data_IF_681954245439
#
_entry.id   IF_681954245439
#
_cell.length_a   1.000
_cell.length_b   1.000
_cell.length_c   1.000
_cell.angle_alpha   90.00
_cell.angle_beta   90.00
_cell.angle_gamma   90.00
#
_symmetry.space_group_name_H-M   'P 1'
#
loop_
_entity.id
_entity.type
_entity.pdbx_description
1 polymer ?
#
# COMPACT_ATOMS: atom_id res chain seq x y z
N UNK A 1 5.44 -31.51 3.60
CA UNK A 1 6.39 -30.50 4.14
C UNK A 1 7.10 -29.63 3.97
N UNK A 2 7.72 -30.30 2.77
CA UNK A 2 8.91 -29.49 2.26
C UNK A 2 9.06 -27.63 2.21
N UNK A 3 8.03 -27.26 1.55
CA UNK A 3 7.49 -26.02 1.36
C UNK A 3 7.34 -25.34 2.73
N UNK A 4 6.49 -25.37 3.77
CA UNK A 4 6.45 -25.02 5.01
C UNK A 4 8.10 -24.83 5.48
N UNK A 5 8.82 -26.03 5.41
CA UNK A 5 10.04 -26.20 6.24
C UNK A 5 11.33 -25.01 5.55
N UNK A 6 11.26 -24.89 3.98
CA UNK A 6 11.70 -23.83 3.37
C UNK A 6 11.65 -22.46 3.75
N UNK A 7 10.03 -22.05 3.19
CA UNK A 7 9.68 -21.32 3.71
C UNK A 7 9.80 -20.59 5.43
N UNK A 8 9.67 -21.61 6.58
CA UNK A 8 9.95 -20.98 7.29
C UNK A 8 11.38 -20.40 7.81
N UNK A 9 12.62 -21.36 7.02
CA UNK A 9 14.24 -20.94 7.06
C UNK A 9 14.22 -19.58 6.11
N UNK A 10 13.38 -19.33 5.35
CA UNK A 10 13.76 -18.35 4.50
C UNK A 10 12.79 -16.80 5.26
N UNK A 11 12.08 -17.25 5.83
CA UNK A 11 11.05 -15.84 6.34
C UNK A 11 11.92 -15.50 8.00
N UNK A 12 12.79 -16.25 7.98
CA UNK A 12 13.27 -16.40 10.25
C UNK A 12 14.05 -14.76 10.20
N UNK A 13 14.14 -14.33 9.08
CA UNK A 13 14.56 -12.90 9.22
C UNK A 13 13.79 -11.84 9.02
N UNK A 14 12.47 -12.00 9.23
CA UNK A 14 11.49 -10.96 8.80
C UNK A 14 10.99 -11.06 10.26
N UNK A 15 9.91 -10.24 10.68
CA UNK A 15 9.28 -9.79 11.84
C UNK A 15 7.87 -10.63 11.49
N UNK A 16 7.77 -11.42 12.82
CA UNK A 16 6.78 -12.31 13.02
C UNK A 16 5.11 -11.14 12.98
N UNK A 17 4.38 -12.02 12.01
CA UNK A 17 2.76 -11.61 11.87
C UNK A 17 2.89 -10.57 10.77
N UNK A 18 4.08 -10.39 10.29
CA UNK A 18 4.07 -9.56 8.88
C UNK A 18 3.84 -10.36 7.33
N UNK A 19 3.06 -10.07 6.77
CA UNK A 19 2.42 -10.57 5.76
C UNK A 19 3.44 -10.71 4.73
N UNK A 20 3.85 -11.75 4.29
CA UNK A 20 5.13 -11.98 3.69
C UNK A 20 4.42 -12.47 1.77
N UNK A 21 4.58 -11.90 0.84
CA UNK A 21 3.53 -12.58 -0.35
C UNK A 21 4.75 -13.97 -1.01
N UNK A 22 3.96 -15.19 -1.29
CA UNK A 22 5.15 -15.74 -2.03
C UNK A 22 4.74 -16.00 -3.05
N UNK A 23 5.42 -16.34 -4.35
CA UNK A 23 5.22 -16.57 -5.83
C UNK A 23 5.77 -18.30 -6.01
N UNK A 24 4.69 -18.80 -5.63
CA UNK A 24 5.11 -20.29 -6.21
C UNK A 24 4.55 -20.91 -7.44
N UNK A 25 5.92 -20.98 -8.19
CA UNK A 25 5.49 -22.04 -9.50
C UNK A 25 5.54 -23.49 -9.57
N UNK A 26 4.24 -24.20 -9.84
CA UNK A 26 4.21 -25.70 -9.52
C UNK A 26 4.17 -26.07 -11.44
N UNK A 27 5.43 -26.92 -11.14
CA UNK A 27 5.93 -27.99 -12.83
C UNK A 27 4.85 -29.01 -12.59
N UNK A 28 4.99 -29.43 -14.04
CA UNK A 28 4.00 -30.73 -14.10
C UNK A 28 4.24 -32.27 -13.40
N UNK A 29 5.65 -31.69 -13.08
CA UNK A 29 6.93 -32.97 -12.58
C UNK A 29 6.11 -33.30 -11.11
N UNK A 30 5.28 -32.25 -10.54
CA UNK A 30 5.00 -31.70 -9.07
C UNK A 30 6.20 -31.16 -8.58
N UNK A 31 7.33 -30.93 -8.80
CA UNK A 31 8.24 -29.99 -7.93
C UNK A 31 8.03 -28.48 -8.22
N UNK A 32 8.02 -27.85 -7.39
CA UNK A 32 7.78 -26.51 -6.96
C UNK A 32 8.94 -25.64 -6.76
N UNK A 33 8.81 -24.28 -7.19
CA UNK A 33 9.90 -22.82 -7.19
C UNK A 33 9.08 -22.09 -6.17
N UNK A 34 9.84 -21.39 -5.73
CA UNK A 34 8.87 -19.91 -5.10
C UNK A 34 9.71 -19.02 -4.66
N UNK A 35 9.31 -17.85 -4.98
CA UNK A 35 10.37 -16.70 -4.48
C UNK A 35 9.48 -16.08 -3.37
N UNK A 36 10.13 -15.35 -2.45
CA UNK A 36 9.35 -14.63 -1.44
C UNK A 36 9.21 -13.34 -2.25
N UNK A 37 8.62 -12.32 -1.80
CA UNK A 37 8.69 -10.81 -1.47
C UNK A 37 8.84 -10.02 -1.06
N UNK A 38 8.86 -9.02 -0.74
CA UNK A 38 8.71 -8.25 0.57
C UNK A 38 7.43 -7.63 0.64
N UNK A 39 7.70 -7.33 1.91
CA UNK A 39 5.54 -7.11 2.66
C UNK A 39 5.23 -6.40 1.38
N UNK A 40 3.79 -6.01 1.32
CA UNK A 40 3.03 -5.05 1.12
C UNK A 40 3.40 -3.89 1.49
N UNK A 41 3.60 -2.43 0.38
CA UNK A 41 3.42 -1.32 1.36
C UNK A 41 2.37 -0.82 2.10
N UNK A 42 1.43 -1.51 1.91
CA UNK A 42 -0.24 -1.65 2.83
C UNK A 42 0.10 -1.83 4.34
N UNK A 43 0.90 -2.88 4.69
CA UNK A 43 1.04 -3.20 5.84
C UNK A 43 2.24 -2.78 6.30
N UNK A 44 3.19 -2.30 5.62
CA UNK A 44 4.21 -1.06 6.12
C UNK A 44 3.90 0.12 6.38
N UNK A 45 3.19 0.68 5.67
CA UNK A 45 2.70 1.99 6.30
C UNK A 45 1.39 1.68 7.28
N UNK A 46 0.72 0.83 7.36
CA UNK A 46 0.06 0.58 9.29
C UNK A 46 0.87 0.20 9.76
N UNK A 47 1.76 -0.37 9.78
CA UNK A 47 3.02 -0.66 10.84
C UNK A 47 3.57 0.79 11.39
N UNK A 48 4.56 1.48 9.75
CA UNK A 48 4.61 2.59 10.38
C UNK A 48 3.98 3.80 11.37
N UNK A 49 2.48 3.55 10.66
CA UNK A 49 1.55 4.21 11.21
C UNK A 49 0.85 4.08 12.84
N UNK A 50 1.60 3.14 12.96
CA UNK A 50 0.91 2.32 14.24
C UNK A 50 -0.84 2.22 14.43
N UNK A 51 -1.34 1.73 13.13
CA UNK A 51 -2.66 1.35 12.91
C UNK A 51 -3.13 0.21 12.17
N UNK A 52 -3.76 -0.85 13.03
CA UNK A 52 -4.36 -1.64 12.92
C UNK A 52 -5.10 -1.71 11.25
N UNK A 53 -5.01 -2.55 9.84
CA UNK A 53 -5.85 -2.84 8.87
C UNK A 53 -7.11 -2.65 9.33
N UNK A 54 -7.41 -1.56 8.64
CA UNK A 54 -9.31 -1.76 8.93
C UNK A 54 -9.53 -2.33 6.91
N UNK A 55 -10.59 -3.41 6.98
CA UNK A 55 -11.31 -3.87 5.99
C UNK A 55 -12.37 -3.03 5.37
N UNK A 56 -12.55 -2.10 5.83
CA UNK A 56 -13.76 -0.76 5.10
C UNK A 56 -13.06 0.31 3.96
N UNK A 57 -13.50 0.62 3.14
CA UNK A 57 -13.21 1.68 1.97
C UNK A 57 -12.67 3.09 2.86
N UNK A 58 -11.33 2.82 3.76
CA UNK A 58 -10.91 3.67 4.60
C UNK A 58 -10.27 4.90 2.67
N UNK A 59 -10.81 6.80 3.05
CA UNK A 59 -10.68 6.87 2.62
C UNK A 59 -9.40 7.34 2.16
N UNK A 60 -9.21 7.51 0.14
CA UNK A 60 -7.84 8.03 0.25
C UNK A 60 -7.77 9.36 1.20
N UNK A 61 -6.94 9.63 2.13
CA UNK A 61 -5.94 10.39 2.76
C UNK A 61 -5.43 11.57 1.59
N UNK A 62 -5.93 12.96 1.55
CA UNK A 62 -6.30 13.45 0.17
C UNK A 62 -4.66 13.89 -0.37
N UNK A 63 -3.87 13.28 -0.11
CA UNK A 63 -2.45 13.00 -0.58
C UNK A 63 -1.95 12.66 -2.09
N UNK A 64 -2.83 12.45 -2.78
CA UNK A 64 -2.99 11.70 -3.93
C UNK A 64 -3.50 12.88 -5.24
N UNK A 65 -3.22 13.66 -5.77
CA UNK A 65 -3.92 13.70 -6.83
C UNK A 65 -4.87 13.46 -7.27
N UNK A 66 -6.26 12.66 -7.25
CA UNK A 66 -7.21 12.71 -7.78
C UNK A 66 -7.76 13.56 -8.79
N UNK A 67 -8.22 13.14 -9.44
CA UNK A 67 -8.82 14.22 -10.62
C UNK A 67 -9.50 15.41 -10.11
N UNK A 68 -9.79 15.39 -8.57
CA UNK A 68 -11.40 16.61 -8.19
C UNK A 68 -10.43 17.02 -7.04
N UNK A 69 -9.35 17.32 -6.39
CA UNK A 69 -9.13 17.80 -4.99
C UNK A 69 -8.04 19.16 -5.08
N UNK A 70 -7.70 19.71 -5.88
CA UNK A 70 -7.04 20.71 -6.03
C UNK A 70 -7.46 22.07 -6.92
N UNK A 71 -8.65 22.11 -6.98
CA UNK A 71 -9.17 23.23 -7.96
C UNK A 71 -10.51 23.93 -6.89
N UNK A 72 -10.49 25.56 -6.42
CA UNK A 72 -10.97 26.44 -5.60
C UNK A 72 -12.75 26.07 -6.05
N UNK A 73 -13.07 25.71 -8.00
CA UNK A 73 -14.09 25.74 -8.56
C UNK A 73 -14.64 24.21 -8.65
N UNK A 74 -14.07 23.11 -8.18
CA UNK A 74 -14.00 21.45 -8.37
C UNK A 74 -15.15 21.30 -7.38
N UNK A 75 -16.57 22.30 -7.34
CA UNK A 75 -17.60 21.91 -7.61
C UNK A 75 -18.10 20.65 -7.96
N UNK A 76 -18.11 18.83 -7.42
CA UNK A 76 -18.56 17.80 -7.90
C UNK A 76 -19.66 18.14 -8.83
N UNK A 77 -20.10 17.76 -10.15
CA UNK A 77 -21.53 17.81 -10.64
C UNK A 77 -22.71 18.00 -9.86
N UNK A 78 -23.36 18.55 -9.99
CA UNK A 78 -24.57 18.94 -8.82
C UNK A 78 -25.48 17.66 -9.54
N UNK A 79 -25.72 17.10 -8.33
CA UNK A 79 -26.88 15.53 -8.53
C UNK A 79 -28.58 16.29 -9.48
N UNK A 80 -28.07 15.79 -10.14
CA UNK A 80 -29.51 15.76 -11.20
C UNK A 80 -30.78 15.17 -10.37
N UNK A 81 -32.19 16.05 -10.31
CA UNK A 81 -33.17 15.54 -10.03
C UNK A 81 -33.32 13.99 -10.03
N UNK A 82 -33.14 13.05 -9.37
CA UNK A 82 -33.71 11.55 -9.32
C UNK A 82 -32.81 10.43 -9.75
N UNK A 83 -31.11 10.82 -9.48
CA UNK A 83 -30.35 9.78 -9.82
C UNK A 83 -29.88 9.68 -7.80
N UNK A 84 -30.56 9.04 -6.94
CA UNK A 84 -30.08 8.20 -5.71
C UNK A 84 -28.36 8.26 -5.56
N UNK A 85 -27.45 8.86 -5.34
CA UNK A 85 -26.14 8.47 -5.13
C UNK A 85 -24.97 8.37 -5.35
N UNK A 86 -25.06 10.55 -5.63
CA UNK A 86 -23.74 10.44 -5.96
C UNK A 86 -23.15 11.03 -4.49
N UNK A 87 -22.58 9.98 -3.72
CA UNK A 87 -22.24 9.59 -2.50
C UNK A 87 -21.21 11.11 -2.43
N UNK A 88 -21.21 12.43 -1.54
CA UNK A 88 -20.32 12.85 -1.42
C UNK A 88 -19.61 11.33 -0.53
N UNK A 89 -18.35 11.13 -0.89
CA UNK A 89 -17.76 10.07 -0.65
C UNK A 89 -16.98 10.78 0.89
N UNK A 90 -16.48 9.79 1.49
CA UNK A 90 -16.67 9.34 2.87
C UNK A 90 -15.33 11.11 3.54
N UNK A 91 -14.92 12.21 3.13
CA UNK A 91 -14.61 13.38 2.72
C UNK A 91 -15.06 14.26 4.16
N UNK A 92 -15.91 13.59 5.10
CA UNK A 92 -15.77 14.20 6.67
C UNK A 92 -15.45 13.30 7.52
N UNK A 93 -14.54 11.58 7.38
CA UNK A 93 -14.40 11.16 7.97
C UNK A 93 -12.73 10.56 8.30
N UNK A 94 -11.97 12.17 7.87
CA UNK A 94 -10.50 11.97 8.68
C UNK A 94 -9.41 11.22 8.11
N UNK A 95 -8.03 11.37 8.48
CA UNK A 95 -7.41 10.57 8.14
C UNK A 95 -7.23 9.29 9.36
N UNK A 96 -6.71 8.04 9.15
CA UNK A 96 -6.24 7.03 9.49
C UNK A 96 -5.29 6.86 10.50
N UNK A 97 -4.54 7.47 9.87
CA UNK A 97 -2.95 7.84 10.67
C UNK A 97 -1.81 8.62 10.06
N UNK A 98 -0.56 8.95 10.63
CA UNK A 98 0.26 10.17 10.27
C UNK A 98 1.55 9.33 9.49
N UNK A 99 2.07 9.33 8.93
CA UNK A 99 3.41 8.98 8.59
C UNK A 99 4.47 9.77 7.76
N UNK A 100 5.60 9.92 8.25
CA UNK A 100 7.01 11.07 7.94
C UNK A 100 7.49 10.38 6.96
N UNK A 101 8.11 11.54 6.18
CA UNK A 101 8.98 11.06 4.72
C UNK A 101 9.79 10.49 5.04
N UNK A 102 10.47 10.55 5.84
CA UNK A 102 11.93 9.41 6.66
C UNK A 102 10.92 8.38 6.29
N UNK A 103 9.88 8.03 7.23
CA UNK A 103 9.19 6.00 6.84
C UNK A 103 8.99 5.94 5.50
N UNK A 104 8.81 6.86 4.63
CA UNK A 104 8.63 6.59 3.03
C UNK A 104 9.25 6.40 2.57
N UNK A 105 10.60 6.92 3.21
CA UNK A 105 12.23 7.05 2.07
C UNK A 105 12.66 5.46 2.57
N UNK A 106 12.64 4.83 3.62
CA UNK A 106 12.78 3.52 3.99
C UNK A 106 12.34 2.82 3.74
N UNK A 107 10.55 2.72 3.42
CA UNK A 107 9.79 1.81 2.90
C UNK A 107 10.37 1.87 0.97
N UNK A 108 10.72 2.55 0.35
CA UNK A 108 11.38 3.40 -0.92
C UNK A 108 12.58 2.20 -0.97
N UNK A 109 13.51 2.21 -0.26
CA UNK A 109 14.75 1.74 0.01
C UNK A 109 14.54 0.06 0.45
N UNK A 110 14.08 -0.48 0.84
CA UNK A 110 13.53 -1.76 1.53
C UNK A 110 12.60 -2.60 -0.04
N UNK A 111 12.08 -1.85 -0.62
CA UNK A 111 11.46 -1.66 -1.94
C UNK A 111 12.47 -2.55 -2.87
N UNK A 112 13.20 -1.35 -3.34
CA UNK A 112 14.12 -1.44 -4.39
C UNK A 112 15.22 -2.41 -4.12
N UNK A 113 15.41 -3.01 -3.21
CA UNK A 113 15.97 -4.32 -3.04
C UNK A 113 15.58 -5.31 -3.35
N UNK A 114 14.20 -5.13 -3.92
CA UNK A 114 13.92 -6.39 -5.18
C UNK A 114 14.54 -6.46 -6.46
N UNK A 115 15.17 -7.15 -7.17
CA UNK A 115 15.64 -7.71 -7.93
C UNK A 115 14.55 -6.72 -8.89
N UNK A 116 13.07 -7.42 -9.12
CA UNK A 116 12.53 -7.05 -9.62
C UNK A 116 11.57 -5.24 -10.31
N UNK A 117 12.52 -4.80 -9.05
CA UNK A 117 12.14 -2.93 -8.73
C UNK A 117 13.46 -2.41 -9.15
N UNK A 118 14.39 -3.27 -9.67
CA UNK A 118 16.27 -2.41 -10.07
C UNK A 118 15.62 -1.68 -10.91
N UNK A 119 14.64 -1.53 -12.21
CA UNK A 119 14.91 -0.45 -12.90
C UNK A 119 14.12 0.38 -12.61
N UNK A 120 13.76 0.92 -11.28
CA UNK A 120 12.81 1.85 -10.62
C UNK A 120 13.53 2.90 -10.42
N UNK A 121 13.22 4.06 -10.27
CA UNK A 121 14.30 5.26 -9.79
C UNK A 121 13.30 5.00 -7.93
N UNK A 122 14.53 5.47 -7.23
CA UNK A 122 14.05 5.60 -5.98
C UNK A 122 12.87 6.70 -5.94
N UNK A 123 13.15 8.07 -6.54
CA UNK A 123 11.70 9.18 -6.43
C UNK A 123 10.83 8.22 -6.68
N UNK A 124 10.72 7.51 -8.24
CA UNK A 124 9.27 6.50 -8.86
C UNK A 124 8.93 5.77 -7.62
N UNK A 125 9.60 5.14 -6.66
CA UNK A 125 9.14 4.22 -5.59
C UNK A 125 8.77 5.21 -4.89
N UNK A 126 9.42 6.00 -4.02
CA UNK A 126 8.51 7.00 -3.07
C UNK A 126 7.44 7.74 -3.39
N UNK A 127 7.13 7.66 -4.75
CA UNK A 127 5.82 8.75 -5.26
C UNK A 127 5.18 7.56 -5.70
N UNK A 128 5.06 6.38 -5.89
CA UNK A 128 4.13 5.67 -5.47
C UNK A 128 3.89 5.02 -3.94
N UNK A 129 4.47 4.87 -2.73
CA UNK A 129 4.00 4.86 -1.93
C UNK A 129 3.44 5.50 -1.45
N UNK A 130 3.61 7.31 -1.50
CA UNK A 130 2.73 8.42 -0.85
C UNK A 130 1.51 7.61 -1.73
N UNK A 131 1.56 7.94 -3.20
CA UNK A 131 -0.07 7.79 -3.39
C UNK A 131 -0.86 6.23 -2.74
N UNK A 132 -0.11 5.31 -2.31
CA UNK A 132 -0.77 3.98 -1.91
C UNK A 132 -0.78 4.58 -0.62
N UNK A 133 -0.12 5.32 0.29
CA UNK A 133 -0.82 5.97 1.96
C UNK A 133 -2.17 6.73 1.82
N UNK A 134 -1.75 7.73 0.84
CA UNK A 134 -2.87 7.84 -0.08
C UNK A 134 -3.78 7.52 -0.02
N UNK A 135 -3.97 6.28 -0.77
CA UNK A 135 -5.47 5.62 -1.26
C UNK A 135 -5.96 4.71 0.24
N UNK A 136 -4.72 4.55 1.16
CA UNK A 136 -5.15 3.98 2.49
C UNK A 136 -5.59 4.28 3.90
N UNK A 137 -5.57 6.30 3.49
CA UNK A 137 -6.06 6.69 4.12
C UNK A 137 -4.88 6.99 5.30
N UNK A 138 -4.02 7.13 5.19
CA UNK A 138 -2.56 7.59 5.26
C UNK A 138 -2.54 8.82 5.13
N UNK A 139 -2.22 9.97 6.05
CA UNK A 139 -1.37 11.13 5.79
C UNK A 139 0.04 11.10 5.95
N UNK A 140 0.95 11.68 5.03
CA UNK A 140 2.40 11.89 4.58
C UNK A 140 2.65 13.47 5.06
N UNK A 141 3.30 13.46 5.90
CA UNK A 141 3.93 14.59 6.62
C UNK A 141 4.82 14.91 6.70
N UNK A 142 5.34 16.11 6.31
CA UNK A 142 6.72 16.86 5.85
C UNK A 142 7.67 16.21 6.78
#
# INVERSE_FOLDING_TARGET
>A
MDFCKEFNARTAQFIAGTPIPARITVRPDRSFTFDIRTPPTASLLFAAAHVKEKKNKIRGAGNVPGPSNNLPSAHGKAATPGQSGAGNGNAALGNVGTVSLKHVYEIAKIKQGETRLSGLSLEGICRSVVAQAGSIGVAVVP
#
